data_IF_257587117744
#
_entry.id   IF_257587117744
#
_cell.length_a   1.000
_cell.length_b   1.000
_cell.length_c   1.000
_cell.angle_alpha   90.00
_cell.angle_beta   90.00
_cell.angle_gamma   90.00
#
_symmetry.space_group_name_H-M   'P 1'
#
loop_
_entity.id
_entity.type
_entity.pdbx_description
1 polymer ?
#
# COMPACT_ATOMS: atom_id res chain seq x y z
N UNK A 1 -8.69 20.23 -5.09
CA UNK A 1 -8.25 19.60 -4.01
C UNK A 1 -9.02 20.62 -2.53
N UNK A 2 -8.22 22.02 -2.93
CA UNK A 2 -8.94 23.26 -2.75
C UNK A 2 -10.69 23.42 -2.00
N UNK A 3 -11.43 23.14 -3.35
CA UNK A 3 -12.65 23.72 -3.13
C UNK A 3 -13.25 22.42 -2.64
N UNK A 4 -13.09 20.84 -2.67
CA UNK A 4 -13.36 19.90 -2.01
C UNK A 4 -13.37 20.32 -0.07
N UNK A 5 -12.12 20.70 0.14
CA UNK A 5 -11.75 21.23 1.42
C UNK A 5 -11.91 22.54 2.00
N UNK A 6 -12.77 23.24 1.30
CA UNK A 6 -12.72 24.91 1.78
C UNK A 6 -13.25 24.88 3.26
N UNK A 7 -14.20 24.19 3.81
CA UNK A 7 -14.25 24.59 5.34
C UNK A 7 -12.95 24.34 6.03
N UNK A 8 -11.89 23.69 5.89
CA UNK A 8 -10.56 23.53 6.37
C UNK A 8 -9.57 24.56 5.94
N UNK A 9 -9.35 25.39 4.78
CA UNK A 9 -8.81 25.82 3.73
C UNK A 9 -7.63 26.84 4.84
N UNK A 10 -8.10 27.29 6.33
CA UNK A 10 -7.38 27.89 7.19
C UNK A 10 -6.24 27.40 8.06
N UNK A 11 -6.57 25.74 7.67
CA UNK A 11 -5.85 24.34 8.50
C UNK A 11 -5.22 24.27 7.62
N UNK A 12 -5.38 24.18 6.09
CA UNK A 12 -4.74 23.83 5.00
C UNK A 12 -4.00 24.53 4.34
N UNK A 13 -2.50 23.95 3.86
CA UNK A 13 -1.50 24.77 3.19
C UNK A 13 -1.23 23.81 1.69
N UNK A 14 -0.95 24.68 0.32
CA UNK A 14 -1.43 23.74 -0.57
C UNK A 14 -0.14 24.03 -1.29
N UNK A 15 0.84 23.12 -1.44
CA UNK A 15 2.33 23.13 -2.25
C UNK A 15 2.02 22.59 -3.19
N UNK A 16 2.57 23.24 -4.64
CA UNK A 16 2.69 22.47 -5.70
C UNK A 16 4.26 21.82 -5.87
N UNK A 17 4.83 20.79 -5.92
CA UNK A 17 5.77 20.46 -5.58
C UNK A 17 5.89 18.29 -6.47
N UNK A 18 7.08 18.12 -6.96
CA UNK A 18 7.15 16.74 -7.06
C UNK A 18 8.29 15.82 -6.18
N UNK A 19 8.13 15.22 -5.64
CA UNK A 19 9.14 14.24 -4.69
C UNK A 19 10.51 14.26 -5.40
N UNK A 20 10.66 14.34 -6.74
CA UNK A 20 12.16 14.27 -7.24
C UNK A 20 12.77 15.57 -7.09
N UNK A 21 12.21 16.57 -6.50
CA UNK A 21 12.65 17.85 -6.51
C UNK A 21 12.96 18.22 -4.80
N UNK A 22 14.12 17.95 -4.34
CA UNK A 22 15.02 17.82 -3.07
C UNK A 22 14.63 19.33 -2.51
N UNK A 23 15.32 20.10 -3.28
CA UNK A 23 15.07 21.68 -2.74
C UNK A 23 13.21 21.83 -2.32
N UNK A 24 12.49 21.47 -3.18
CA UNK A 24 11.35 21.95 -3.55
C UNK A 24 10.41 20.94 -2.08
N UNK A 25 11.08 19.84 -1.53
CA UNK A 25 10.31 19.10 -0.25
C UNK A 25 11.58 19.55 1.06
N UNK A 26 12.34 19.88 1.16
CA UNK A 26 12.94 21.32 2.31
C UNK A 26 12.22 22.35 2.79
N UNK A 27 11.66 22.93 1.82
CA UNK A 27 10.23 23.83 1.96
C UNK A 27 9.05 23.68 2.27
N UNK A 28 8.91 22.70 1.95
CA UNK A 28 7.54 21.98 1.86
C UNK A 28 7.76 21.04 3.80
N UNK A 29 8.49 20.88 4.08
CA UNK A 29 8.83 20.36 5.30
C UNK A 29 9.53 21.08 7.09
N UNK A 30 9.70 22.09 5.99
CA UNK A 30 9.83 23.62 7.11
C UNK A 30 8.75 23.49 8.30
N UNK A 31 9.02 23.49 9.68
CA UNK A 31 8.16 23.00 10.72
C UNK A 31 7.00 22.08 10.96
N UNK A 32 7.53 20.41 9.83
CA UNK A 32 6.31 19.67 10.05
C UNK A 32 7.10 18.69 10.61
N UNK A 33 5.88 18.43 11.71
CA UNK A 33 6.05 16.89 12.40
C UNK A 33 5.97 16.03 11.99
N UNK A 34 5.08 15.42 11.11
CA UNK A 34 4.43 14.02 10.45
C UNK A 34 4.39 14.45 9.53
N UNK A 35 5.21 13.07 8.42
CA UNK A 35 4.97 13.24 7.29
C UNK A 35 4.46 11.39 6.52
N UNK A 36 3.48 11.73 6.45
CA UNK A 36 2.87 10.41 5.18
C UNK A 36 3.00 10.73 3.46
N UNK A 37 4.42 9.69 3.12
CA UNK A 37 4.28 9.90 1.83
C UNK A 37 3.39 8.64 1.18
N UNK A 38 2.78 9.15 0.17
CA UNK A 38 1.93 8.25 -0.91
C UNK A 38 2.32 8.71 -2.17
N UNK A 39 2.94 9.35 -2.70
CA UNK A 39 3.43 9.41 -3.86
C UNK A 39 4.53 8.54 -4.76
N UNK A 40 3.55 8.08 -5.66
CA UNK A 40 4.21 6.97 -5.96
C UNK A 40 3.99 6.68 -7.88
N UNK A 41 4.50 6.41 -8.73
CA UNK A 41 4.10 6.23 -10.34
C UNK A 41 3.69 4.56 -9.86
N UNK A 42 2.63 4.18 -9.92
CA UNK A 42 1.98 2.89 -9.69
C UNK A 42 1.44 1.70 -10.38
N UNK A 43 1.17 2.03 -11.67
CA UNK A 43 1.08 1.67 -13.23
C UNK A 43 1.63 0.48 -13.52
N UNK A 44 1.62 -0.78 -13.48
CA UNK A 44 2.65 -1.49 -14.01
C UNK A 44 3.06 -0.95 -15.35
N UNK A 45 1.73 -1.34 -16.26
CA UNK A 45 2.49 -1.22 -17.73
C UNK A 45 3.06 0.39 -18.08
N UNK A 46 2.73 1.03 -17.17
CA UNK A 46 3.39 2.61 -17.57
C UNK A 46 5.01 2.45 -16.59
N UNK A 47 5.17 1.96 -15.80
CA UNK A 47 6.26 1.74 -14.96
C UNK A 47 7.45 0.81 -16.00
N UNK A 48 6.86 -0.17 -16.57
CA UNK A 48 7.28 -0.94 -16.96
C UNK A 48 8.00 -0.08 -18.32
N UNK A 49 7.39 0.87 -19.18
CA UNK A 49 7.50 1.28 -20.58
C UNK A 49 8.47 2.51 -19.86
N UNK A 50 8.52 3.13 -18.94
CA UNK A 50 9.48 4.43 -18.11
C UNK A 50 9.63 3.74 -17.21
N UNK A 51 11.07 2.97 -17.56
CA UNK A 51 11.90 2.51 -15.89
C UNK A 51 12.24 3.84 -15.45
N UNK A 52 12.74 4.28 -15.88
CA UNK A 52 13.88 5.58 -15.26
C UNK A 52 12.75 6.79 -14.68
N UNK A 53 12.09 6.72 -15.40
CA UNK A 53 10.71 8.19 -14.35
C UNK A 53 10.25 6.84 -13.12
N UNK A 54 9.83 5.52 -13.00
CA UNK A 54 9.59 4.72 -12.05
C UNK A 54 10.88 4.94 -11.14
N UNK A 55 11.72 4.62 -11.19
CA UNK A 55 12.93 4.83 -10.18
C UNK A 55 12.83 6.10 -9.92
N UNK A 56 13.16 7.41 -10.63
CA UNK A 56 13.28 9.09 -9.79
C UNK A 56 12.56 8.64 -9.10
N UNK A 57 10.86 8.44 -9.50
CA UNK A 57 9.93 8.85 -8.49
C UNK A 57 9.72 7.71 -7.22
N UNK A 58 10.09 6.66 -7.26
CA UNK A 58 9.86 5.90 -6.63
C UNK A 58 10.92 5.52 -5.24
N UNK A 59 12.40 6.18 -6.07
CA UNK A 59 13.60 5.27 -5.21
C UNK A 59 14.33 6.70 -4.98
N UNK A 60 14.16 7.60 -5.96
CA UNK A 60 15.35 8.96 -5.25
C UNK A 60 14.20 9.75 -4.78
N UNK A 61 12.47 9.72 -5.02
CA UNK A 61 12.11 10.23 -4.27
C UNK A 61 11.39 10.32 -3.27
N UNK A 62 11.95 8.51 -2.57
CA UNK A 62 12.01 8.59 -1.22
C UNK A 62 13.45 9.14 -0.71
N UNK A 63 14.14 8.84 -1.01
CA UNK A 63 15.81 9.26 -0.42
C UNK A 63 15.81 10.63 -0.48
N UNK A 64 15.04 11.44 -1.18
CA UNK A 64 14.82 13.22 -0.81
C UNK A 64 13.50 13.35 -0.31
N UNK A 65 13.08 12.36 0.44
CA UNK A 65 11.99 12.37 1.92
C UNK A 65 12.82 11.97 2.86
N UNK A 66 13.29 11.00 2.74
CA UNK A 66 14.39 11.07 3.88
C UNK A 66 15.44 12.07 4.43
N UNK A 67 15.88 12.66 3.35
CA UNK A 67 17.20 13.54 3.62
C UNK A 67 16.11 14.62 3.94
N UNK A 68 15.24 15.41 3.67
CA UNK A 68 14.58 16.41 4.37
C UNK A 68 13.91 16.61 5.20
N UNK A 69 13.12 14.76 5.59
CA UNK A 69 12.71 14.58 6.76
C UNK A 69 13.94 15.15 8.02
N UNK A 70 14.97 14.09 8.00
CA UNK A 70 15.74 14.09 8.80
C UNK A 70 16.39 15.60 8.93
N UNK A 71 16.65 16.46 7.82
CA UNK A 71 17.67 17.54 8.07
C UNK A 71 16.01 18.33 8.81
N UNK A 72 15.11 18.68 8.49
CA UNK A 72 13.70 19.51 8.94
C UNK A 72 13.43 19.24 9.95
N UNK A 73 14.38 18.19 11.23
CA UNK A 73 13.60 17.86 12.07
C UNK A 73 12.31 16.98 12.00
N UNK A 74 11.80 16.54 11.13
CA UNK A 74 10.37 15.48 10.88
C UNK A 74 10.49 14.43 12.29
N UNK A 75 9.62 14.85 12.87
CA UNK A 75 9.49 13.33 14.13
C UNK A 75 9.19 11.72 13.39
N UNK A 76 8.04 11.91 12.75
CA UNK A 76 7.80 10.87 11.70
C UNK A 76 7.23 10.80 10.59
N UNK A 77 8.13 9.76 9.83
CA UNK A 77 7.43 9.33 8.14
C UNK A 77 6.99 7.87 8.67
N UNK A 78 5.70 8.03 7.74
CA UNK A 78 4.98 6.76 7.32
C UNK A 78 5.21 6.80 5.65
N UNK A 79 5.58 5.75 5.40
CA UNK A 79 5.46 5.75 3.70
C UNK A 79 4.42 4.56 3.44
N UNK A 80 3.51 4.69 2.33
CA UNK A 80 2.90 3.95 1.99
C UNK A 80 3.68 3.11 1.12
N UNK A 81 3.51 1.61 1.16
CA UNK A 81 3.50 0.18 0.62
C UNK A 81 2.97 -0.33 -0.36
N UNK A 82 2.66 -1.62 -0.66
CA UNK A 82 1.75 -2.39 -1.51
C UNK A 82 2.61 -3.70 -0.96
N UNK A 83 1.38 -4.70 -1.40
CA UNK A 83 1.21 -6.17 -1.96
C UNK A 83 2.57 -6.81 -2.64
N UNK A 84 2.71 -5.51 -3.68
CA UNK A 84 3.35 -5.84 -5.15
C UNK A 84 5.04 -5.56 -4.74
N UNK A 85 5.21 -4.57 -3.56
CA UNK A 85 6.25 -4.85 -3.03
C UNK A 85 7.03 -6.47 -2.13
N UNK A 86 6.54 -7.34 -2.19
CA UNK A 86 6.46 -8.48 -1.47
C UNK A 86 6.87 -9.53 -3.00
N UNK A 87 8.13 -9.86 -2.78
CA UNK A 87 8.26 -10.96 -3.85
C UNK A 87 7.76 -10.27 -5.27
N UNK A 88 8.60 -9.21 -5.56
CA UNK A 88 8.41 -8.60 -7.17
C UNK A 88 8.36 -8.80 -8.31
N UNK A 89 7.15 -9.12 -9.08
CA UNK A 89 7.86 -9.38 -10.31
C UNK A 89 7.49 -8.51 -11.30
N UNK A 90 7.55 -7.27 -11.21
CA UNK A 90 6.84 -5.92 -11.90
C UNK A 90 8.26 -4.83 -11.40
N UNK A 91 8.24 -4.15 -12.04
CA UNK A 91 9.11 -2.91 -12.07
C UNK A 91 8.52 -2.00 -10.86
N UNK A 92 7.34 -1.71 -10.86
CA UNK A 92 7.01 -0.97 -9.64
C UNK A 92 7.17 -1.59 -8.59
N UNK A 93 6.62 -2.87 -8.13
CA UNK A 93 6.60 -3.67 -7.19
C UNK A 93 8.57 -3.82 -6.71
N UNK A 94 9.31 -3.95 -7.72
CA UNK A 94 10.80 -4.10 -7.81
C UNK A 94 11.18 -2.30 -7.05
N UNK A 95 11.04 -1.22 -7.28
CA UNK A 95 11.22 0.11 -7.01
C UNK A 95 10.01 0.49 -5.34
N UNK A 96 9.28 -0.07 -5.37
CA UNK A 96 8.47 -0.14 -4.24
C UNK A 96 9.22 -0.75 -2.98
N UNK A 97 9.62 -2.38 -3.56
CA UNK A 97 10.61 -2.79 -2.47
C UNK A 97 12.24 -1.77 -2.28
N UNK A 98 12.42 -1.89 -2.77
CA UNK A 98 13.91 -0.40 -2.81
C UNK A 98 13.25 0.14 -1.83
N UNK A 99 11.92 1.05 -2.16
CA UNK A 99 11.91 2.68 -0.97
C UNK A 99 11.61 1.86 0.13
N UNK A 100 10.70 0.94 0.24
CA UNK A 100 10.66 0.38 1.76
C UNK A 100 12.01 -0.01 2.67
N UNK A 101 12.80 -0.51 2.15
CA UNK A 101 14.27 -0.44 2.05
C UNK A 101 14.73 0.52 3.11
N UNK A 102 15.09 1.62 2.15
CA UNK A 102 15.33 2.93 2.25
C UNK A 102 14.37 3.70 3.51
N UNK A 103 13.38 3.89 3.65
CA UNK A 103 12.55 4.14 5.14
C UNK A 103 13.17 3.33 6.09
N UNK A 104 13.31 1.88 6.17
CA UNK A 104 13.41 0.50 6.81
C UNK A 104 14.73 1.72 7.65
N UNK A 105 15.60 1.45 6.61
CA UNK A 105 16.92 1.34 6.59
C UNK A 105 17.65 3.09 7.73
N UNK A 106 16.17 4.20 6.90
CA UNK A 106 16.83 5.36 7.50
C UNK A 106 16.84 5.60 9.00
N UNK A 107 16.18 4.68 9.82
CA UNK A 107 15.65 4.69 11.27
C UNK A 107 17.42 4.51 11.60
N UNK A 108 19.05 4.13 10.52
CA UNK A 108 20.00 3.70 11.56
C UNK A 108 20.43 5.07 11.33
N UNK A 109 20.07 5.93 10.04
CA UNK A 109 20.93 7.56 9.74
C UNK A 109 20.33 8.51 10.64
N UNK A 110 19.08 8.03 11.51
CA UNK A 110 18.92 8.97 12.79
C UNK A 110 19.39 9.77 13.39
N UNK A 111 20.71 8.30 14.05
CA UNK A 111 21.51 8.82 15.17
C UNK A 111 20.83 8.90 16.56
N UNK A 112 20.91 10.48 16.97
CA UNK A 112 20.42 10.67 18.18
C UNK A 112 19.17 11.37 17.78
N UNK A 113 18.87 11.84 16.67
CA UNK A 113 17.63 12.79 16.36
C UNK A 113 16.55 11.74 16.42
N UNK A 114 15.33 12.77 16.86
CA UNK A 114 14.09 12.26 17.51
C UNK A 114 13.08 11.96 16.28
N UNK A 115 13.42 10.66 15.30
CA UNK A 115 12.81 10.64 14.59
C UNK A 115 12.54 9.05 14.28
N UNK A 116 11.11 8.73 13.31
CA UNK A 116 11.44 7.65 12.92
C UNK A 116 10.77 6.92 11.83
N UNK A 117 10.81 6.41 10.96
CA UNK A 117 10.09 5.96 9.24
C UNK A 117 9.72 4.51 10.02
N UNK A 118 8.60 4.33 9.06
CA UNK A 118 7.80 3.34 9.19
C UNK A 118 7.13 2.96 7.74
N UNK A 119 6.37 1.39 7.58
CA UNK A 119 5.92 1.40 6.25
C UNK A 119 4.43 1.16 6.83
N UNK A 120 3.45 1.18 6.00
CA UNK A 120 1.89 0.70 6.01
C UNK A 120 2.41 -0.11 4.16
N UNK A 121 1.62 -1.06 4.43
CA UNK A 121 1.38 -2.50 3.75
C UNK A 121 0.14 -2.74 3.48
N UNK A 122 -0.47 -2.17 2.25
CA UNK A 122 -2.19 -3.12 1.82
C UNK A 122 -1.98 -2.98 0.73
N UNK A 123 -2.85 -4.34 0.38
CA UNK A 123 -3.88 -4.61 -1.26
C UNK A 123 -4.48 -3.71 -1.78
N UNK A 124 -5.65 -3.97 -2.95
CA UNK A 124 -6.04 -3.09 -3.68
C UNK A 124 -6.72 -2.37 -2.90
N UNK A 125 -6.94 -0.99 -2.86
CA UNK A 125 -7.88 -0.17 -2.44
C UNK A 125 -8.70 0.20 -3.25
N UNK A 126 -9.46 -0.72 -3.01
CA UNK A 126 -11.74 -0.55 -3.30
C UNK A 126 -11.85 0.55 -4.31
N UNK A 127 -11.84 0.91 -5.50
CA UNK A 127 -12.22 1.86 -6.58
C UNK A 127 -11.08 2.35 -7.54
N UNK A 128 -9.96 2.28 -6.84
CA UNK A 128 -8.38 3.10 -7.32
C UNK A 128 -8.39 2.86 -8.68
N UNK A 129 -7.63 4.22 -9.42
CA UNK A 129 -7.74 4.39 -10.43
C UNK A 129 -7.06 3.12 -10.99
N UNK A 130 -7.36 2.98 -12.22
CA UNK A 130 -6.56 1.83 -13.45
C UNK A 130 -6.51 0.24 -12.39
N UNK A 131 -7.37 0.76 -11.64
CA UNK A 131 -7.85 -0.85 -11.28
C UNK A 131 -9.25 -1.80 -11.32
N UNK A 132 -9.26 -2.98 -11.51
CA UNK A 132 -10.46 -4.12 -11.90
C UNK A 132 -11.77 -3.24 -11.97
N UNK A 133 -12.26 -2.51 -10.55
CA UNK A 133 -13.44 -2.05 -10.48
C UNK A 133 -14.04 -1.27 -11.36
N UNK A 134 -13.05 -0.04 -11.56
CA UNK A 134 -13.32 0.99 -12.46
C UNK A 134 -13.33 0.37 -14.15
N UNK A 135 -12.51 -0.57 -13.97
CA UNK A 135 -12.41 -1.50 -15.54
C UNK A 135 -13.50 -2.12 -16.08
N UNK A 136 -14.35 -3.09 -15.02
CA UNK A 136 -15.61 -3.56 -15.15
C UNK A 136 -16.31 -2.85 -15.07
N UNK A 137 -16.40 -1.25 -14.49
CA UNK A 137 -17.63 -0.81 -14.29
C UNK A 137 -17.93 0.27 -15.82
N UNK A 138 -17.00 0.18 -16.17
CA UNK A 138 -16.90 1.40 -17.52
C UNK A 138 -17.04 0.24 -18.55
N UNK A 139 -16.48 -0.93 -18.63
CA UNK A 139 -17.20 -2.06 -19.52
C UNK A 139 -18.52 -2.03 -18.88
N UNK A 140 -19.23 -2.21 -18.62
CA UNK A 140 -20.92 -2.44 -18.43
C UNK A 140 -21.44 -0.62 -18.62
N UNK A 141 -20.84 0.16 -18.29
CA UNK A 141 -21.45 1.81 -18.70
C UNK A 141 -21.76 1.65 -20.36
N UNK A 142 -20.74 0.83 -20.88
CA UNK A 142 -20.75 1.22 -22.62
C UNK A 142 -21.36 0.00 -22.91
N UNK A 143 -22.13 -0.54 -21.89
CA UNK A 143 -23.31 -1.68 -22.75
C UNK A 143 -22.57 -3.31 -23.18
N UNK A 144 -21.57 -3.40 -22.14
CA UNK A 144 -20.97 -4.58 -22.73
C UNK A 144 -21.50 -6.02 -21.56
N UNK A 145 -21.59 -6.59 -22.07
CA UNK A 145 -22.27 -8.17 -21.29
C UNK A 145 -21.38 -9.02 -20.90
N UNK A 146 -19.99 -9.15 -20.92
CA UNK A 146 -18.81 -9.62 -20.49
C UNK A 146 -17.86 -9.32 -20.10
N UNK A 147 -17.41 -9.52 -19.06
CA UNK A 147 -15.99 -9.42 -18.37
C UNK A 147 -14.99 -10.11 -18.33
N UNK A 148 -13.90 -9.78 -19.01
CA UNK A 148 -12.78 -10.29 -18.89
C UNK A 148 -11.91 -10.90 -17.67
N UNK A 149 -11.68 -12.02 -17.79
CA UNK A 149 -11.33 -12.39 -16.74
C UNK A 149 -9.74 -12.62 -17.03
N UNK A 150 -8.58 -12.33 -16.06
CA UNK A 150 -7.39 -12.57 -16.61
C UNK A 150 -6.91 -14.14 -16.28
N UNK A 151 -8.03 -14.57 -14.78
CA UNK A 151 -7.18 -16.24 -14.71
C UNK A 151 -8.43 -16.51 -13.39
N UNK A 152 -9.45 -17.53 -13.59
CA UNK A 152 -10.66 -17.89 -13.30
C UNK A 152 -10.36 -18.21 -11.58
N UNK A 153 -8.44 -18.34 -11.13
CA UNK A 153 -7.95 -18.96 -9.60
C UNK A 153 -7.40 -17.81 -9.19
N UNK A 154 -7.61 -16.20 -9.82
CA UNK A 154 -6.75 -15.10 -9.41
C UNK A 154 -7.42 -14.39 -7.99
N UNK A 155 -7.03 -14.40 -7.21
CA UNK A 155 -7.29 -13.59 -6.09
C UNK A 155 -6.91 -12.26 -5.97
N UNK A 156 -7.48 -11.33 -5.04
CA UNK A 156 -7.24 -9.79 -4.58
C UNK A 156 -7.38 -10.00 -3.16
N UNK A 157 -6.71 -9.02 -2.38
CA UNK A 157 -7.36 -8.28 -1.21
C UNK A 157 -8.24 -7.55 -1.24
N UNK A 158 -9.36 -7.41 -0.44
CA UNK A 158 -10.10 -5.80 -0.26
C UNK A 158 -9.48 -5.24 0.92
N UNK A 159 -9.55 -3.47 0.71
CA UNK A 159 -9.22 -2.72 1.58
C UNK A 159 -10.15 -1.75 1.10
N UNK A 160 -11.14 -0.94 2.00
CA UNK A 160 -11.54 -0.03 1.83
C UNK A 160 -10.96 1.91 2.07
N UNK A 161 -10.67 2.85 1.35
CA UNK A 161 -9.71 3.81 1.55
C UNK A 161 -9.73 4.34 2.53
N UNK A 162 -11.01 4.18 3.57
CA UNK A 162 -11.02 4.57 5.10
C UNK A 162 -10.44 3.77 6.43
N UNK A 163 -10.08 2.34 5.93
CA UNK A 163 -9.66 0.97 6.58
C UNK A 163 -7.89 1.59 6.21
N UNK A 164 -7.52 1.91 4.70
CA UNK A 164 -6.33 2.07 4.86
C UNK A 164 -5.98 3.22 5.52
N UNK A 165 -6.50 4.76 5.67
CA UNK A 165 -6.16 5.77 6.31
C UNK A 165 -6.18 5.38 7.36
N UNK A 166 -7.34 4.26 8.17
CA UNK A 166 -6.95 4.35 9.72
C UNK A 166 -5.78 3.14 9.96
N UNK A 167 -5.43 2.41 9.25
CA UNK A 167 -4.14 2.02 9.13
C UNK A 167 -2.58 2.68 9.41
N UNK A 168 -3.12 3.77 8.63
CA UNK A 168 -1.64 4.93 8.66
C UNK A 168 -1.84 6.15 9.72
N UNK A 169 -3.01 6.40 10.44
CA UNK A 169 -3.24 6.85 11.63
C UNK A 169 -2.58 6.00 12.61
N UNK A 170 -3.26 5.01 12.69
CA UNK A 170 -2.65 3.62 13.71
C UNK A 170 -0.98 3.79 13.74
N UNK A 171 0.01 3.69 12.02
CA UNK A 171 1.05 3.71 12.26
C UNK A 171 1.56 4.73 12.53
N UNK A 172 0.95 6.25 12.35
CA UNK A 172 1.57 7.57 12.58
C UNK A 172 1.25 7.56 14.31
N UNK A 173 0.55 6.97 14.82
CA UNK A 173 0.57 7.18 16.87
C UNK A 173 1.47 5.66 17.41
N UNK A 174 1.70 4.99 16.62
CA UNK A 174 2.16 4.11 17.54
C UNK A 174 3.66 3.38 17.07
N UNK A 175 4.29 3.60 16.07
CA UNK A 175 5.41 3.32 15.23
C UNK A 175 6.59 3.92 16.16
N UNK A 176 7.47 3.22 16.51
CA UNK A 176 8.68 3.27 16.53
C UNK A 176 9.90 3.20 16.12
N UNK A 177 9.68 3.13 14.73
CA UNK A 177 10.77 3.34 13.91
C UNK A 177 11.49 1.89 12.76
N UNK A 178 10.72 1.22 11.99
CA UNK A 178 11.55 0.07 11.16
C UNK A 178 10.14 -0.45 10.96
N UNK A 179 9.08 -0.26 11.66
CA UNK A 179 8.27 -1.23 11.36
C UNK A 179 7.16 -1.41 10.21
N UNK A 180 6.63 -2.46 9.65
CA UNK A 180 5.61 -2.89 8.80
C UNK A 180 4.17 -2.80 8.60
N UNK A 181 3.52 -2.42 9.27
CA UNK A 181 1.88 -2.17 9.74
C UNK A 181 1.32 -3.24 8.63
N UNK A 182 0.48 -3.77 8.29
CA UNK A 182 -0.29 -4.62 7.63
C UNK A 182 -1.50 -5.06 8.24
N UNK A 183 -2.57 -4.57 7.51
CA UNK A 183 -4.42 -4.90 7.67
C UNK A 183 -4.10 -6.19 7.70
N UNK A 184 -5.32 -6.90 8.25
CA UNK A 184 -6.08 -8.33 8.35
C UNK A 184 -7.23 -7.65 7.30
N UNK A 185 -7.18 -8.04 6.14
CA UNK A 185 -8.22 -7.56 5.32
C UNK A 185 -8.98 -9.21 4.34
N UNK A 186 -10.35 -9.11 4.08
CA UNK A 186 -10.60 -10.38 3.21
C UNK A 186 -10.08 -9.90 1.79
N UNK A 187 -10.07 -11.61 1.26
CA UNK A 187 -10.06 -11.81 0.42
C UNK A 187 -11.06 -11.85 -0.66
N UNK A 188 -11.00 -11.90 -2.23
CA UNK A 188 -11.98 -12.23 -3.07
C UNK A 188 -11.57 -13.10 -4.46
N UNK A 189 -12.25 -13.23 -4.97
CA UNK A 189 -12.19 -13.88 -6.30
C UNK A 189 -12.66 -13.00 -7.52
N UNK A 190 -11.74 -12.93 -8.16
CA UNK A 190 -12.29 -11.65 -9.21
C UNK A 190 -13.20 -12.66 -10.24
N UNK A 191 -14.05 -13.51 -10.48
CA UNK A 191 -14.89 -14.01 -10.74
C UNK A 191 -15.99 -13.29 -9.97
N UNK A 192 -15.71 -13.81 -8.60
CA UNK A 192 -16.97 -12.97 -7.55
C UNK A 192 -17.28 -11.41 -7.41
N UNK A 193 -16.24 -11.26 -7.71
CA UNK A 193 -16.23 -9.35 -8.36
C UNK A 193 -16.93 -9.22 -10.05
N UNK A 194 -16.51 -9.96 -10.57
CA UNK A 194 -17.19 -9.63 -11.79
C UNK A 194 -18.76 -9.99 -11.93
N UNK A 195 -19.67 -11.47 -11.41
CA UNK A 195 -20.53 -11.57 -10.79
C UNK A 195 -21.58 -10.31 -9.84
N UNK A 196 -20.40 -9.49 -8.88
CA UNK A 196 -21.11 -8.81 -8.42
C UNK A 196 -21.55 -7.14 -8.88
N UNK A 197 -20.75 -7.50 -9.81
CA UNK A 197 -20.89 -6.04 -10.83
C UNK A 197 -21.80 -6.27 -11.70
N UNK A 198 -21.76 -7.03 -12.39
CA UNK A 198 -23.11 -7.60 -13.63
C UNK A 198 -23.30 -9.30 -13.08
N UNK A 199 -24.38 -9.54 -12.77
CA UNK A 199 -25.17 -11.04 -12.47
C UNK A 199 -25.14 -11.73 -13.92
N UNK A 200 -24.61 -13.00 -14.00
CA UNK A 200 -24.71 -13.71 -15.12
C UNK A 200 -24.14 -13.18 -16.31
N UNK A 201 -23.10 -12.65 -16.70
CA UNK A 201 -21.97 -12.04 -17.58
C UNK A 201 -21.42 -13.01 -17.88
N UNK A 202 -21.06 -13.33 -18.63
CA UNK A 202 -19.81 -14.31 -19.43
C UNK A 202 -18.60 -13.59 -19.14
N UNK A 203 -17.41 -14.91 -18.67
CA UNK A 203 -16.27 -14.31 -18.21
C UNK A 203 -15.15 -14.93 -19.23
N UNK A 204 -14.73 -14.17 -20.09
CA UNK A 204 -13.97 -15.18 -21.02
C UNK A 204 -12.61 -14.64 -20.29
N UNK A 205 -11.83 -15.93 -20.48
CA UNK A 205 -10.65 -15.95 -20.05
C UNK A 205 -9.21 -15.35 -21.08
N UNK A 206 -8.70 -14.43 -20.42
CA UNK A 206 -7.97 -13.40 -21.21
C UNK A 206 -6.43 -13.63 -20.76
N UNK A 207 -6.19 -14.55 -19.72
CA UNK A 207 -4.81 -14.92 -19.60
C UNK A 207 -4.05 -13.83 -18.70
N UNK A 208 -2.89 -14.65 -18.16
CA UNK A 208 -2.41 -13.41 -17.36
C UNK A 208 -1.60 -12.66 -17.98
N UNK A 209 -1.07 -11.72 -17.26
CA UNK A 209 -0.54 -10.52 -18.10
C UNK A 209 0.89 -10.34 -17.38
N UNK A 210 1.75 -9.63 -18.10
CA UNK A 210 3.57 -9.72 -17.48
C UNK A 210 3.10 -9.01 -16.53
N UNK A 211 4.26 -9.44 -15.69
CA UNK A 211 3.95 -8.62 -13.91
C UNK A 211 2.60 -8.96 -13.23
N UNK A 212 1.78 -9.85 -13.45
CA UNK A 212 0.48 -9.80 -12.73
C UNK A 212 0.75 -11.18 -11.84
N UNK A 213 0.20 -10.99 -10.54
CA UNK A 213 0.70 -12.75 -9.91
C UNK A 213 -0.91 -13.32 -9.81
N UNK A 214 -1.08 -14.23 -9.46
CA UNK A 214 -2.18 -15.20 -9.44
C UNK A 214 -2.83 -14.66 -8.02
N UNK A 215 -1.82 -15.21 -7.05
CA UNK A 215 -2.02 -14.59 -5.67
C UNK A 215 -1.11 -13.41 -5.11
N UNK A 216 -1.69 -12.57 -4.42
CA UNK A 216 -1.08 -11.27 -3.52
C UNK A 216 -0.79 -11.96 -2.46
N UNK A 217 0.82 -11.38 -1.86
CA UNK A 217 1.18 -11.49 -1.01
C UNK A 217 1.51 -10.83 0.08
N UNK A 218 1.51 -10.55 1.39
CA UNK A 218 1.71 -9.30 1.79
C UNK A 218 2.76 -9.41 3.53
N UNK A 219 2.16 -10.99 3.66
CA UNK A 219 3.54 -11.76 4.68
C UNK A 219 4.48 -12.48 4.07
N UNK A 220 5.48 -12.55 3.73
CA UNK A 220 6.07 -13.71 2.99
C UNK A 220 6.59 -14.74 4.80
N UNK A 221 6.80 -15.99 3.93
CA UNK A 221 7.59 -17.09 4.78
C UNK A 221 8.66 -16.90 6.00
N UNK A 222 9.54 -15.76 5.13
CA UNK A 222 10.86 -15.28 5.61
C UNK A 222 10.45 -14.22 6.85
N UNK A 223 9.22 -13.06 5.78
CA UNK A 223 8.59 -12.25 7.28
C UNK A 223 8.92 -13.03 8.13
N UNK A 224 7.74 -13.99 8.44
CA UNK A 224 7.08 -14.88 9.18
C UNK A 224 7.97 -14.98 10.60
N UNK A 225 9.48 -14.76 10.16
CA UNK A 225 10.56 -14.74 11.59
C UNK A 225 10.68 -14.00 12.65
N UNK A 226 9.96 -12.46 11.54
CA UNK A 226 9.62 -11.70 12.45
C UNK A 226 8.55 -10.83 12.80
N UNK A 227 7.93 -11.20 12.23
CA UNK A 227 5.61 -10.99 12.16
C UNK A 227 5.28 -11.04 13.55
N UNK A 228 4.46 -10.46 13.78
CA UNK A 228 3.80 -10.29 14.87
C UNK A 228 2.55 -9.75 14.88
N UNK A 229 1.17 -11.03 15.22
CA UNK A 229 -0.39 -10.72 15.34
C UNK A 229 -0.65 -10.11 16.22
N UNK A 230 -1.62 -9.60 15.79
CA UNK A 230 -2.38 -8.68 16.62
C UNK A 230 -4.04 -8.53 16.10
N UNK A 231 -5.03 -8.28 16.86
CA UNK A 231 -6.43 -8.14 16.84
C UNK A 231 -6.59 -7.85 15.31
N UNK A 232 -6.78 -6.86 14.56
CA UNK A 232 -6.75 -6.12 13.19
C UNK A 232 -5.63 -6.34 12.76
N UNK A 233 -4.59 -6.64 12.69
CA UNK A 233 -3.00 -5.71 11.94
C UNK A 233 -2.02 -7.09 12.14
N UNK A 234 -1.55 -7.20 11.49
CA UNK A 234 0.23 -7.63 11.89
C UNK A 234 1.07 -6.54 11.42
N UNK A 235 2.04 -6.69 12.16
CA UNK A 235 3.51 -5.92 12.29
C UNK A 235 4.57 -7.15 11.79
N UNK A 236 5.26 -6.33 10.76
CA UNK A 236 6.89 -7.15 10.59
C UNK A 236 7.65 -6.05 11.32
N UNK A 237 8.15 -6.58 11.99
CA UNK A 237 9.47 -5.95 13.11
C UNK A 237 10.95 -6.25 12.07
N UNK A 238 12.07 -4.53 11.92
CA UNK A 238 13.18 -4.74 11.59
C UNK A 238 14.16 -6.19 12.03
N UNK A 239 14.50 -7.35 11.69
CA UNK A 239 15.85 -7.97 11.66
C UNK A 239 17.15 -7.62 11.44
N UNK A 240 17.56 -6.40 12.25
CA UNK A 240 18.62 -5.75 12.42
C UNK A 240 19.05 -5.55 13.75
N UNK A 241 20.58 -5.53 13.27
CA UNK A 241 21.73 -5.10 14.68
C UNK A 241 21.20 -3.49 15.44
N UNK A 242 20.87 -2.52 15.07
CA UNK A 242 20.65 -1.70 15.12
C UNK A 242 18.91 -1.68 15.91
N UNK A 243 18.00 -2.42 15.83
CA UNK A 243 16.57 -2.38 16.34
C UNK A 243 16.91 -3.56 17.32
N UNK A 244 16.36 -2.44 18.70
CA UNK A 244 16.16 -3.34 19.87
C UNK A 244 14.32 -3.74 19.87
N UNK A 245 14.53 -5.01 20.10
CA UNK A 245 13.33 -5.99 20.10
C UNK A 245 12.61 -5.45 21.51
N UNK A 246 13.20 -4.36 22.64
CA UNK A 246 12.06 -3.95 23.27
C UNK A 246 10.86 -2.96 22.54
N UNK A 247 10.97 -2.71 21.96
CA UNK A 247 10.24 -1.83 20.79
C UNK A 247 9.14 -2.62 20.74
N UNK A 248 8.85 -4.05 21.00
CA UNK A 248 7.92 -4.60 20.09
C UNK A 248 6.66 -4.36 21.06
N UNK A 249 5.27 -3.91 20.03
CA UNK A 249 3.93 -3.61 20.78
C UNK A 249 3.80 -5.03 22.14
N UNK A 250 3.28 -4.32 23.39
CA UNK A 250 2.34 -5.44 24.10
C UNK A 250 1.72 -5.98 23.67
N UNK A 251 0.71 -7.57 23.51
CA UNK A 251 -0.39 -8.24 23.06
C UNK A 251 -0.18 -8.62 21.74
N UNK A 252 0.85 -8.56 21.04
CA UNK A 252 1.61 -9.14 20.08
C UNK A 252 1.87 -10.37 19.86
N UNK A 253 1.16 -11.34 19.43
CA UNK A 253 1.44 -12.99 18.74
C UNK A 253 2.22 -13.14 18.00
N UNK A 254 3.76 -13.90 18.40
CA UNK A 254 4.87 -14.01 17.11
C UNK A 254 3.97 -14.86 15.83
N UNK A 255 4.26 -15.23 15.01
CA UNK A 255 3.56 -15.85 14.46
C UNK A 255 4.74 -16.80 14.04
N UNK A 256 3.71 -18.60 13.72
CA UNK A 256 4.76 -19.63 13.93
C UNK A 256 5.44 -19.49 12.57
N UNK A 257 6.98 -20.34 12.40
CA UNK A 257 7.73 -19.88 11.05
C UNK A 257 7.42 -20.61 10.16
N UNK A 258 7.21 -20.21 9.38
CA UNK A 258 6.97 -20.05 7.22
C UNK A 258 5.19 -19.71 7.89
N UNK A 259 4.57 -18.88 7.92
CA UNK A 259 3.66 -18.06 7.85
C UNK A 259 3.60 -17.14 7.05
N UNK A 260 2.47 -17.78 6.14
CA UNK A 260 2.32 -16.33 4.90
C UNK A 260 0.54 -16.08 4.74
N UNK A 261 1.07 -14.76 4.71
CA UNK A 261 -0.36 -13.95 4.00
C UNK A 261 -0.54 -13.59 3.36
N UNK A 262 -1.16 -14.56 2.47
CA UNK A 262 -1.39 -14.45 1.13
C UNK A 262 -3.34 -14.15 0.78
N UNK A 263 -3.58 -13.68 -0.26
CA UNK A 263 -5.12 -13.81 -0.99
C UNK A 263 -5.52 -14.61 -1.12
N UNK A 264 -4.85 -16.12 -1.52
CA UNK A 264 -5.41 -17.03 -2.29
C UNK A 264 -5.67 -18.23 -0.86
N UNK A 265 -4.89 -17.90 0.48
CA UNK A 265 -5.01 -18.25 1.84
C UNK A 265 -5.38 -17.70 3.01
N UNK A 266 -5.89 -16.91 2.67
CA UNK A 266 -6.79 -15.94 3.67
C UNK A 266 -8.14 -17.14 4.35
N UNK A 267 -8.23 -16.28 5.65
CA UNK A 267 -9.20 -17.38 6.64
C UNK A 267 -10.72 -16.35 5.94
N UNK A 268 -10.10 -15.10 5.84
CA UNK A 268 -11.38 -14.19 5.28
C UNK A 268 -12.02 -14.14 3.98
N UNK A 269 -12.73 -14.67 3.45
CA UNK A 269 -13.62 -14.61 2.20
C UNK A 269 -14.69 -13.46 1.81
N UNK A 270 -14.56 -12.50 0.66
CA UNK A 270 -15.77 -11.50 0.56
C UNK A 270 -16.57 -12.79 -0.53
N UNK A 271 -18.31 -13.04 -0.24
CA UNK A 271 -19.16 -13.50 -0.71
C UNK A 271 -19.33 -12.59 -1.91
N UNK A 272 -19.94 -12.69 -3.44
CA UNK A 272 -20.89 -12.07 -4.14
C UNK A 272 -21.48 -10.98 -3.28
N UNK A 273 -22.30 -11.44 -2.64
CA UNK A 273 -23.54 -10.38 -1.97
C UNK A 273 -22.52 -9.55 -1.07
N UNK A 274 -21.50 -9.92 -0.14
CA UNK A 274 -20.89 -9.14 0.42
C UNK A 274 -20.10 -8.00 -0.67
N UNK A 275 -19.68 -8.37 -1.73
CA UNK A 275 -19.00 -7.22 -3.08
C UNK A 275 -20.16 -6.61 -3.23
N UNK A 276 -21.26 -7.25 -3.12
CA UNK A 276 -22.19 -6.15 -3.89
C UNK A 276 -22.87 -5.13 -2.96
N UNK A 277 -22.65 -5.40 -1.63
CA UNK A 277 -23.00 -4.59 -0.58
C UNK A 277 -21.85 -3.15 -0.53
N UNK A 278 -21.05 -3.87 -0.31
CA UNK A 278 -19.17 -2.77 -0.86
C UNK A 278 -19.18 -2.05 -1.42
N UNK A 279 -19.69 -2.69 -2.83
CA UNK A 279 -19.47 -2.08 -4.12
C UNK A 279 -20.43 -0.37 -4.04
N UNK A 280 -21.46 -0.77 -3.70
CA UNK A 280 -22.34 0.47 -3.30
C UNK A 280 -21.74 1.88 -2.94
N UNK A 281 -20.97 1.47 -2.05
CA UNK A 281 -19.88 2.61 -1.14
C UNK A 281 -18.13 2.85 -1.41
N UNK A 282 -18.17 2.03 -2.52
CA UNK A 282 -17.10 2.67 -3.46
C UNK A 282 -17.53 4.26 -4.18
N UNK A 283 -16.84 4.62 -4.01
CA UNK A 283 -16.66 6.11 -5.34
C UNK A 283 -15.15 5.46 -5.67
N UNK A 284 -15.52 6.42 -7.02
CA UNK A 284 -14.50 5.81 -8.00
C UNK A 284 -13.61 7.46 -7.87
N UNK A 285 -12.16 7.49 -7.80
CA UNK A 285 -11.18 9.04 -7.44
C UNK A 285 -10.44 8.53 -8.57
#
# INVERSE_FOLDING_TARGET
MRNKFKKYDEKLRYFIGDVRDRNRLYRAFEGVDYVVHAAALKQVPSCEYNPMEAVKTNIDGAMNIIDAALDCGVKKVVALSTDKAVNPINLYGGTKLVSDKLFIGANAYAGTKDISFSIVRYGNVAGSRGSVIPFFRNIVANGGTELPITDYAMTRFWISLDEGVQLVIKALSEAKGGETFISKIPSFKITDLAQAILPGCKMPEVGIREGEKLHEVMVTKEDSLSTYEYDKHFIVYPHMDWWNSAKIQAGGKKVEPGFEYSSGKNSQWLSVDDLKKLLKDVEEH
#
